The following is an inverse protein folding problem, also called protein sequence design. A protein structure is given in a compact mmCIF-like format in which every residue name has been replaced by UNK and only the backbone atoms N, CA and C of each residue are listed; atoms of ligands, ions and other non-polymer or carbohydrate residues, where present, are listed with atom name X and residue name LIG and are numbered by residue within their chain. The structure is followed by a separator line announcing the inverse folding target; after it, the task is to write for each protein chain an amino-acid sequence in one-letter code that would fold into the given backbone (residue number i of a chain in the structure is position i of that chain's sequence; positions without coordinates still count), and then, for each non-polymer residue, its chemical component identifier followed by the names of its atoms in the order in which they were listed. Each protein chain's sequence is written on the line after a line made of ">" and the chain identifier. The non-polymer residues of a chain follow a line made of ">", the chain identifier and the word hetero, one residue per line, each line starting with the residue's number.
data_IF_567009811336
#
_entry.id   IF_567009811336
#
_cell.length_a   1.000
_cell.length_b   1.000
_cell.length_c   1.000
_cell.angle_alpha   90.00
_cell.angle_beta   90.00
_cell.angle_gamma   90.00
#
_symmetry.space_group_name_H-M   'P 1'
#
loop_
_entity.id
_entity.type
_entity.pdbx_description
1 polymer ?
#
# COMPACT_ATOMS: atom_id res chain seq x y z
N UNK A 1 13.14 -14.11 4.98
CA UNK A 1 12.80 -13.19 4.06
C UNK A 1 11.56 -12.70 4.64
N UNK A 2 10.90 -13.13 4.98
CA UNK A 2 9.61 -12.71 5.96
C UNK A 2 10.14 -11.87 7.01
N UNK A 3 11.46 -12.54 7.91
CA UNK A 3 11.76 -11.66 8.98
C UNK A 3 12.58 -10.45 8.59
N UNK A 4 13.20 -10.44 7.05
CA UNK A 4 14.10 -9.15 6.75
C UNK A 4 13.07 -8.08 6.55
N UNK A 5 12.02 -8.57 6.08
CA UNK A 5 10.63 -7.33 5.62
C UNK A 5 9.91 -6.64 6.81
N UNK A 6 9.91 -7.31 7.49
CA UNK A 6 9.20 -7.05 8.89
C UNK A 6 10.55 -6.28 10.20
N UNK A 7 11.91 -6.75 9.66
CA UNK A 7 13.12 -5.93 10.56
C UNK A 7 12.93 -4.34 9.88
N UNK A 8 12.68 -4.64 8.61
CA UNK A 8 12.89 -3.21 7.63
C UNK A 8 11.58 -2.47 8.16
N UNK A 9 10.70 -2.64 7.95
CA UNK A 9 9.54 -1.81 8.62
C UNK A 9 9.23 -1.37 9.49
N UNK A 10 9.65 -2.42 10.76
CA UNK A 10 10.41 -2.20 12.26
C UNK A 10 10.95 -0.57 12.19
N UNK A 11 12.14 -0.79 11.18
CA UNK A 11 13.02 0.60 10.86
C UNK A 11 11.87 1.74 10.75
N UNK A 12 11.44 1.45 9.82
CA UNK A 12 10.70 2.76 9.09
C UNK A 12 9.48 3.44 10.19
N UNK A 13 8.88 2.53 10.80
CA UNK A 13 8.12 2.84 11.99
C UNK A 13 8.89 3.58 12.95
N UNK A 14 9.88 3.36 13.24
CA UNK A 14 10.80 3.94 14.69
C UNK A 14 11.41 5.32 13.63
N UNK A 15 10.82 5.73 11.91
CA UNK A 15 11.60 7.04 11.77
C UNK A 15 9.78 7.76 11.56
N UNK A 16 8.87 7.59 12.32
CA UNK A 16 7.54 7.28 12.39
C UNK A 16 6.99 7.31 10.87
N UNK A 17 7.34 6.92 10.05
CA UNK A 17 6.50 6.67 8.86
C UNK A 17 4.89 5.82 9.29
N UNK A 18 4.25 6.14 8.75
CA UNK A 18 2.73 5.34 8.83
C UNK A 18 3.10 3.78 7.61
N UNK A 19 3.38 2.96 8.13
CA UNK A 19 3.54 1.56 7.50
C UNK A 19 3.43 0.28 8.30
N UNK A 20 2.67 -0.75 7.62
CA UNK A 20 1.84 -1.64 8.02
C UNK A 20 2.26 -2.97 7.24
N UNK A 21 2.80 -4.08 8.35
CA UNK A 21 3.15 -5.59 7.75
C UNK A 21 2.03 -5.97 7.58
N UNK A 22 2.02 -6.58 6.84
CA UNK A 22 0.47 -8.10 6.47
C UNK A 22 1.08 -8.97 5.57
N UNK A 23 0.83 -10.19 6.17
CA UNK A 23 1.49 -11.07 5.61
C UNK A 23 -0.11 -12.19 5.76
N UNK A 24 -0.26 -13.00 4.35
CA UNK A 24 -1.51 -13.89 4.46
C UNK A 24 -0.68 -15.12 4.93
N UNK A 25 -1.64 -16.63 5.48
CA UNK A 25 -1.44 -17.88 5.96
C UNK A 25 -1.80 -18.76 4.53
N UNK A 26 -2.23 -18.51 3.43
CA UNK A 26 -2.67 -18.88 2.93
C UNK A 26 -2.71 -18.04 0.88
N UNK A 27 -2.04 -18.68 -0.25
CA UNK A 27 -1.71 -18.20 -0.94
C UNK A 27 -2.54 -18.27 -2.50
N UNK A 28 -4.20 -18.41 -1.84
CA UNK A 28 -5.31 -18.37 -2.91
C UNK A 28 -5.19 -17.07 -3.60
N UNK A 29 -5.90 -17.16 -4.89
CA UNK A 29 -5.93 -15.74 -5.75
C UNK A 29 -5.21 -14.65 -5.79
N UNK A 30 -3.67 -15.20 -5.36
CA UNK A 30 -2.54 -14.08 -5.92
C UNK A 30 -2.77 -12.81 -5.58
N UNK A 31 -2.63 -11.88 -6.47
CA UNK A 31 -2.48 -10.50 -6.60
C UNK A 31 -3.70 -9.36 -6.57
N UNK A 32 -4.93 -10.41 -6.60
CA UNK A 32 -6.37 -9.84 -6.59
C UNK A 32 -6.76 -10.01 -5.11
N UNK A 33 -6.96 -11.21 -4.71
CA UNK A 33 -7.17 -11.94 -3.08
C UNK A 33 -6.33 -10.49 -2.26
N UNK A 34 -4.94 -10.49 -2.46
CA UNK A 34 -3.91 -9.62 -1.78
C UNK A 34 -5.14 -8.04 -1.45
N UNK A 35 -4.66 -7.96 -2.58
CA UNK A 35 -5.83 -6.41 -2.75
C UNK A 35 -7.03 -6.27 -1.84
N UNK A 36 -7.94 -7.37 -2.31
CA UNK A 36 -9.08 -7.42 -1.78
C UNK A 36 -9.23 -7.16 -0.13
N UNK A 37 -7.86 -7.93 0.45
CA UNK A 37 -7.96 -7.96 1.88
C UNK A 37 -7.50 -6.51 2.37
N UNK A 38 -6.45 -6.44 1.44
CA UNK A 38 -5.76 -5.02 1.66
C UNK A 38 -6.85 -3.62 1.70
N UNK A 39 -8.33 -3.81 0.75
CA UNK A 39 -9.00 -2.96 1.17
C UNK A 39 -10.28 -3.18 2.37
N UNK A 40 -10.24 -4.13 2.84
CA UNK A 40 -11.01 -4.59 3.78
C UNK A 40 -10.58 -4.05 5.38
N UNK A 41 -9.61 -3.48 4.92
CA UNK A 41 -9.02 -2.63 6.77
C UNK A 41 -9.46 -1.14 6.23
N UNK A 42 -9.83 -1.36 7.68
CA UNK A 42 -10.22 0.55 7.91
C UNK A 42 -9.66 1.52 7.58
N UNK A 43 -8.20 1.63 8.05
CA UNK A 43 -7.58 2.83 7.04
C UNK A 43 -7.47 2.96 5.50
N UNK A 44 -7.70 1.75 4.83
CA UNK A 44 -8.50 1.98 3.68
C UNK A 44 -9.73 2.26 2.96
N UNK A 45 -10.68 2.11 3.52
CA UNK A 45 -11.56 2.50 3.73
C UNK A 45 -12.04 3.83 4.32
N UNK A 46 -11.24 4.37 4.67
CA UNK A 46 -11.12 5.80 5.24
C UNK A 46 -10.51 6.48 3.99
N UNK A 47 -9.95 6.08 3.57
CA UNK A 47 -9.31 7.34 2.24
C UNK A 47 -10.53 7.40 0.79
N UNK A 48 -9.81 8.23 0.24
CA UNK A 48 -10.74 8.65 -0.86
C UNK A 48 -10.01 8.03 -2.24
N UNK A 49 -8.98 7.74 -1.96
CA UNK A 49 -8.41 7.40 -3.07
C UNK A 49 -7.35 6.34 -2.84
N UNK A 50 -6.93 5.30 -3.41
CA UNK A 50 -5.77 4.10 -3.47
C UNK A 50 -4.64 4.22 -4.38
N UNK A 51 -3.57 4.29 -4.02
CA UNK A 51 -2.12 3.75 -4.97
C UNK A 51 -1.91 2.36 -4.76
N UNK A 52 -1.93 1.97 -5.96
CA UNK A 52 -1.34 0.37 -5.28
C UNK A 52 0.33 0.54 -6.27
N UNK A 53 1.37 0.24 -5.87
CA UNK A 53 2.35 -0.41 -6.39
C UNK A 53 2.90 -1.70 -6.49
N UNK A 54 3.21 -1.88 -7.65
CA UNK A 54 4.33 -3.30 -7.56
C UNK A 54 5.42 -3.66 -6.74
N UNK A 55 6.13 -4.51 -5.81
CA UNK A 55 7.38 -4.01 -5.26
C UNK A 55 9.02 -3.66 -5.63
N UNK A 56 8.76 -3.91 -7.48
CA UNK A 56 9.53 -3.01 -7.96
C UNK A 56 9.31 -1.98 -8.90
N UNK A 57 8.42 -1.51 -8.53
CA UNK A 57 8.07 0.24 -9.27
C UNK A 57 8.71 1.03 -8.44
N UNK A 58 9.23 2.11 -8.78
CA UNK A 58 9.58 3.08 -8.09
C UNK A 58 9.41 4.26 -8.63
N UNK A 59 7.79 4.87 -7.71
CA UNK A 59 7.37 5.89 -8.54
C UNK A 59 7.82 7.13 -8.72
N UNK A 60 7.71 8.18 -9.25
CA UNK A 60 8.33 9.63 -9.15
C UNK A 60 8.07 9.78 -7.44
N UNK A 61 8.97 10.94 -6.99
CA UNK A 61 8.29 11.72 -6.17
C UNK A 61 7.29 12.50 -6.21
N UNK A 62 6.38 13.48 -7.29
CA UNK A 62 5.35 13.85 -7.20
C UNK A 62 4.60 13.47 -7.79
N UNK A 63 4.73 11.86 -8.09
CA UNK A 63 3.50 11.23 -8.84
C UNK A 63 1.84 11.35 -8.11
N UNK A 64 1.88 11.00 -7.00
CA UNK A 64 0.47 11.69 -6.29
C UNK A 64 0.04 13.20 -6.51
N UNK A 65 0.97 13.81 -6.41
CA UNK A 65 0.34 15.53 -7.10
C UNK A 65 -0.08 15.55 -8.64
N UNK A 66 0.63 14.29 -9.40
CA UNK A 66 0.16 15.05 -10.79
C UNK A 66 -0.55 14.03 -11.14
N UNK A 67 -1.54 12.77 -9.91
CA UNK A 67 -2.17 11.70 -10.42
C UNK A 67 -3.70 12.25 -9.48
N UNK A 68 -3.75 12.84 -8.72
CA UNK A 68 -5.06 12.87 -8.11
C UNK A 68 -6.14 14.03 -8.61
N UNK A 69 -5.55 15.45 -8.77
CA UNK A 69 -6.03 16.59 -9.66
C UNK A 69 -7.24 15.87 -9.95
N UNK A 70 -6.67 15.26 -11.36
CA UNK A 70 -7.22 14.31 -12.76
C UNK A 70 -8.32 13.61 -12.01
N UNK A 71 -8.60 12.71 -11.33
CA UNK A 71 -9.47 12.05 -10.45
C UNK A 71 -10.35 13.20 -10.09
N UNK A 72 -10.26 14.18 -8.89
CA UNK A 72 -11.08 15.43 -8.53
C UNK A 72 -11.70 15.86 -9.17
N UNK A 73 -11.18 16.26 -10.32
CA UNK A 73 -12.07 16.92 -11.32
C UNK A 73 -12.73 16.15 -12.42
N UNK A 74 -12.82 14.89 -12.34
CA UNK A 74 -13.56 14.31 -13.65
C UNK A 74 -14.24 12.63 -12.44
N UNK A 75 -15.08 13.26 -11.23
CA UNK A 75 -15.61 12.38 -10.80
C UNK A 75 -16.55 11.08 -11.47
#
# INVERSE_FOLDING_TARGET
>A
MQELVEFECKDWASKKITIKYDIRECRKGYKAEALKKGMEHSYAQQCDYVAIFDADFQPEPDFLLKTIPFLVHNP
#
